data_IF_274192399911
#
_entry.id   IF_274192399911
#
_cell.length_a   1.000
_cell.length_b   1.000
_cell.length_c   1.000
_cell.angle_alpha   90.00
_cell.angle_beta   90.00
_cell.angle_gamma   90.00
#
_symmetry.space_group_name_H-M   'P 1'
#
loop_
_entity.id
_entity.type
_entity.pdbx_description
1 polymer ?
#
# COMPACT_ATOMS: atom_id res chain seq x y z
N UNK A 1 13.17 4.47 0.24
CA UNK A 1 12.41 4.64 0.08
C UNK A 1 12.04 6.19 -0.28
N UNK A 2 12.00 6.92 -1.06
CA UNK A 2 12.20 8.29 -1.21
C UNK A 2 11.56 8.78 -0.76
N UNK A 3 11.96 10.08 0.22
CA UNK A 3 11.04 11.43 0.94
C UNK A 3 10.01 11.91 -0.17
N UNK A 4 8.88 12.21 0.86
CA UNK A 4 7.82 13.41 0.76
C UNK A 4 8.05 14.52 0.05
N UNK A 5 9.29 14.87 0.09
CA UNK A 5 9.55 16.43 -0.47
C UNK A 5 10.42 15.95 -1.58
N UNK A 6 11.16 14.51 -1.81
CA UNK A 6 11.46 14.10 -3.39
C UNK A 6 10.65 14.15 -4.32
N UNK A 7 9.67 13.77 -3.86
CA UNK A 7 8.06 13.29 -4.85
C UNK A 7 7.61 15.11 -5.45
N UNK A 8 7.65 16.02 -4.25
CA UNK A 8 6.91 16.97 -4.38
C UNK A 8 7.92 17.91 -5.62
N UNK A 9 9.23 17.69 -5.26
CA UNK A 9 10.69 18.71 -6.04
C UNK A 9 10.00 18.15 -7.54
N UNK A 10 9.74 16.78 -7.66
CA UNK A 10 10.14 15.98 -8.97
C UNK A 10 8.49 16.53 -10.06
N UNK A 11 7.93 16.57 -8.78
CA UNK A 11 6.10 16.48 -9.74
C UNK A 11 6.44 18.09 -10.10
N UNK A 12 6.92 19.16 -9.20
CA UNK A 12 6.89 20.74 -9.45
C UNK A 12 7.45 20.68 -10.82
N UNK A 13 9.04 20.47 -10.84
CA UNK A 13 9.61 20.47 -12.22
C UNK A 13 9.10 20.27 -13.70
N UNK A 14 7.99 18.46 -13.52
CA UNK A 14 7.47 18.66 -14.53
C UNK A 14 5.89 19.60 -14.70
N UNK A 15 5.48 19.53 -13.63
CA UNK A 15 4.09 19.89 -13.85
C UNK A 15 4.21 21.52 -13.54
N UNK A 16 4.83 22.30 -12.85
CA UNK A 16 5.09 23.57 -13.08
C UNK A 16 6.00 24.06 -13.93
N UNK A 17 7.28 23.74 -13.70
CA UNK A 17 8.30 23.81 -14.56
C UNK A 17 8.25 23.79 -15.91
N UNK A 18 8.02 22.71 -16.34
CA UNK A 18 7.48 22.75 -17.87
C UNK A 18 8.53 21.45 -18.39
N UNK A 19 9.50 21.05 -17.04
CA UNK A 19 10.23 20.46 -17.54
C UNK A 19 10.52 18.58 -17.79
N UNK A 20 11.02 18.32 -19.12
CA UNK A 20 10.78 16.69 -19.58
C UNK A 20 11.30 15.59 -18.91
N UNK A 21 10.31 14.46 -18.69
CA UNK A 21 10.67 13.13 -18.37
C UNK A 21 12.01 13.13 -18.13
N UNK A 22 12.85 13.47 -19.10
CA UNK A 22 14.08 13.32 -19.92
C UNK A 22 14.81 14.43 -18.64
N UNK A 23 14.71 15.02 -18.82
CA UNK A 23 15.39 16.54 -18.02
C UNK A 23 15.43 16.53 -17.09
N UNK A 24 14.46 16.35 -15.93
CA UNK A 24 13.86 15.40 -14.90
C UNK A 24 14.82 14.58 -13.95
N UNK A 25 15.07 13.34 -14.86
CA UNK A 25 15.37 12.27 -14.81
C UNK A 25 17.22 12.65 -14.71
N UNK A 26 17.74 13.51 -15.55
CA UNK A 26 19.40 14.22 -15.49
C UNK A 26 19.14 15.06 -14.31
N UNK A 27 18.35 16.04 -14.29
CA UNK A 27 18.66 16.96 -12.71
C UNK A 27 18.55 16.42 -11.58
N UNK A 28 17.82 15.37 -10.90
CA UNK A 28 17.73 14.59 -9.78
C UNK A 28 18.38 13.10 -10.27
N UNK A 29 19.26 12.94 -10.88
CA UNK A 29 20.11 11.20 -10.76
C UNK A 29 19.20 10.67 -10.77
N UNK A 30 17.68 10.33 -11.41
CA UNK A 30 16.81 9.41 -11.01
C UNK A 30 16.75 8.29 -12.66
N UNK A 31 16.41 7.10 -12.60
CA UNK A 31 15.69 6.63 -13.26
C UNK A 31 14.64 7.26 -14.15
N UNK A 32 14.00 6.75 -15.14
CA UNK A 32 12.87 7.43 -16.20
C UNK A 32 11.95 6.85 -15.04
N UNK A 33 12.05 5.45 -15.28
CA UNK A 33 10.42 4.70 -14.69
C UNK A 33 10.06 5.16 -12.95
N UNK A 34 11.60 5.66 -12.52
CA UNK A 34 11.10 6.10 -10.61
C UNK A 34 10.65 7.91 -11.29
N UNK A 35 10.84 8.43 -11.86
CA UNK A 35 10.52 9.77 -12.35
C UNK A 35 8.94 9.60 -12.62
N UNK A 36 8.85 8.18 -13.78
CA UNK A 36 7.18 8.04 -13.73
C UNK A 36 6.05 7.74 -12.86
N UNK A 37 7.05 6.94 -11.63
CA UNK A 37 6.33 6.68 -10.22
C UNK A 37 5.98 7.65 -8.88
N UNK A 38 6.82 8.69 -9.08
CA UNK A 38 6.34 10.06 -8.39
C UNK A 38 5.29 11.14 -9.45
N UNK A 39 5.39 10.53 -11.09
CA UNK A 39 3.98 11.75 -11.65
C UNK A 39 2.89 11.15 -11.38
N UNK A 40 2.93 10.06 -10.28
CA UNK A 40 1.59 9.04 -11.10
C UNK A 40 1.15 9.16 -9.09
N UNK A 41 2.09 9.08 -8.75
CA UNK A 41 2.04 9.10 -6.87
C UNK A 41 2.16 10.27 -6.53
N UNK A 42 1.25 11.03 -5.60
CA UNK A 42 1.45 12.20 -4.85
C UNK A 42 2.23 12.22 -3.64
N UNK A 43 2.59 10.77 -3.25
CA UNK A 43 3.60 10.78 -2.00
C UNK A 43 4.02 9.25 -2.24
N UNK A 44 5.51 8.67 -1.89
CA UNK A 44 5.89 7.63 -2.03
C UNK A 44 4.82 6.44 -1.87
N UNK A 45 4.43 5.68 -2.39
CA UNK A 45 2.95 4.52 -2.15
C UNK A 45 4.08 3.87 -1.18
N UNK A 46 3.11 3.27 0.11
CA UNK A 46 4.58 2.52 0.83
C UNK A 46 4.06 0.80 0.75
N UNK A 47 4.29 0.50 1.49
CA UNK A 47 4.42 -1.10 1.30
C UNK A 47 2.52 -1.29 1.11
N UNK A 48 2.90 -1.78 -0.44
CA UNK A 48 1.68 -2.06 -0.97
C UNK A 48 1.44 -4.08 -1.30
N UNK A 49 0.62 -4.72 -0.72
CA UNK A 49 0.51 -6.04 -1.43
C UNK A 49 -0.67 -5.84 -2.25
N UNK A 50 -0.30 -6.69 -3.63
CA UNK A 50 -1.20 -6.71 -4.50
C UNK A 50 -2.20 -7.79 -4.21
N UNK A 51 -2.03 -8.63 -3.23
CA UNK A 51 -2.56 -9.58 -2.55
C UNK A 51 -2.89 -9.80 -1.30
N UNK A 52 -4.30 -10.58 -1.01
CA UNK A 52 -4.36 -10.82 1.02
C UNK A 52 -2.81 -11.41 1.46
N UNK A 53 -2.78 -11.41 2.74
CA UNK A 53 -1.67 -12.07 3.36
C UNK A 53 -1.92 -13.56 2.94
N UNK A 54 -1.17 -14.50 2.52
CA UNK A 54 -1.28 -16.04 2.55
C UNK A 54 -1.14 -16.08 3.81
N UNK A 55 -1.84 -17.26 4.92
CA UNK A 55 -2.05 -17.27 6.05
C UNK A 55 -2.23 -19.26 5.95
N UNK A 56 -1.27 -19.72 5.40
CA UNK A 56 -1.31 -21.26 5.23
C UNK A 56 -2.14 -22.00 7.08
N UNK A 57 -1.00 -21.13 7.55
CA UNK A 57 -1.40 -21.96 9.26
C UNK A 57 -2.68 -21.81 9.66
N UNK A 58 -3.47 -20.47 8.92
CA UNK A 58 -4.83 -20.32 9.89
C UNK A 58 -5.95 -20.46 8.90
N UNK A 59 -5.93 -20.11 7.39
CA UNK A 59 -6.66 -20.34 6.91
C UNK A 59 -7.32 -21.86 6.69
N UNK A 60 -6.48 -22.87 7.18
CA UNK A 60 -7.64 -24.06 7.11
C UNK A 60 -8.40 -24.74 8.66
N UNK A 61 -8.03 -23.52 9.46
CA UNK A 61 -8.86 -23.23 10.52
C UNK A 61 -9.80 -22.42 10.34
N UNK A 62 -10.21 -20.85 9.61
CA UNK A 62 -10.91 -20.35 9.43
C UNK A 62 -12.23 -20.81 9.58
N UNK A 63 -12.55 -21.72 8.72
CA UNK A 63 -14.31 -22.07 8.48
C UNK A 63 -14.44 -22.52 10.22
N UNK A 64 -13.49 -23.28 10.70
CA UNK A 64 -13.98 -23.59 12.35
C UNK A 64 -14.13 -22.60 12.96
N UNK A 65 -12.90 -21.34 13.25
CA UNK A 65 -13.21 -20.16 13.74
C UNK A 65 -14.90 -19.39 13.71
N UNK A 66 -15.04 -19.11 12.45
CA UNK A 66 -15.90 -18.77 11.90
C UNK A 66 -17.76 -19.64 12.41
N UNK A 67 -17.51 -20.82 12.18
CA UNK A 67 -18.79 -21.48 13.09
C UNK A 67 -18.65 -21.44 14.76
N UNK A 68 -17.46 -21.54 15.07
CA UNK A 68 -17.54 -21.07 16.79
C UNK A 68 -18.31 -19.78 17.20
N UNK A 69 -17.48 -18.53 16.51
CA UNK A 69 -18.21 -17.23 17.00
C UNK A 69 -20.04 -17.22 16.22
N UNK A 70 -20.20 -17.82 14.96
CA UNK A 70 -21.76 -17.91 14.87
C UNK A 70 -22.51 -18.79 15.91
N UNK A 71 -21.92 -19.95 16.68
CA UNK A 71 -22.47 -20.72 17.37
C UNK A 71 -22.58 -19.67 19.11
N UNK A 72 -21.77 -18.80 19.33
CA UNK A 72 -21.47 -18.30 20.37
C UNK A 72 -23.03 -16.73 19.86
N UNK A 73 -23.23 -16.67 19.34
CA UNK A 73 -24.09 -15.56 19.38
C UNK A 73 -25.36 -16.03 19.82
N UNK A 74 -25.58 -17.26 19.84
CA UNK A 74 -27.02 -18.15 20.66
C UNK A 74 -26.60 -18.40 21.71
N UNK A 75 -25.47 -18.37 22.19
CA UNK A 75 -25.49 -18.86 23.58
C UNK A 75 -25.24 -18.03 24.61
N UNK A 76 -25.45 -17.56 26.02
CA UNK A 76 -25.65 -16.90 26.88
C UNK A 76 -24.41 -16.10 27.26
N UNK A 77 -24.74 -15.27 27.44
CA UNK A 77 -23.18 -14.38 27.91
C UNK A 77 -22.03 -14.60 28.27
N UNK A 78 -22.51 -15.56 29.31
CA UNK A 78 -21.19 -16.29 29.82
C UNK A 78 -20.53 -17.91 29.37
N UNK A 79 -21.13 -17.94 28.45
CA UNK A 79 -20.88 -19.64 27.78
C UNK A 79 -20.33 -18.50 26.22
N UNK A 80 -20.09 -17.51 26.04
CA UNK A 80 -19.56 -16.88 24.70
C UNK A 80 -17.99 -17.07 24.91
N UNK A 81 -17.45 -17.70 23.80
CA UNK A 81 -15.91 -17.65 23.83
C UNK A 81 -15.43 -16.54 23.69
N UNK A 82 -15.98 -15.60 23.02
CA UNK A 82 -15.94 -14.14 22.85
C UNK A 82 -16.80 -12.95 24.39
#
# INVERSE_FOLDING_TARGET
MYTVDLYRRVRRAHFVEGMSIREVARVFDLHRSTVNKMLEYSAPPGYQRQQPPHRPKLDPYTPVIDQILQSDQDRPKKQRHT
#
